data_IF_401782199741
#
_entry.id   IF_401782199741
#
_cell.length_a   1.000
_cell.length_b   1.000
_cell.length_c   1.000
_cell.angle_alpha   90.00
_cell.angle_beta   90.00
_cell.angle_gamma   90.00
#
_symmetry.space_group_name_H-M   'P 1'
#
loop_
_entity.id
_entity.type
_entity.pdbx_description
1 polymer ?
#
# COMPACT_ATOMS: atom_id res chain seq x y z
N UNK A 1 -2.03 -19.89 -5.71
CA UNK A 1 -2.78 -19.12 -6.84
C UNK A 1 -3.36 -17.92 -6.64
N UNK A 2 -3.64 -16.93 -7.52
CA UNK A 2 -4.19 -15.52 -7.06
C UNK A 2 -5.87 -15.63 -7.68
N UNK A 3 -7.00 -15.15 -7.04
CA UNK A 3 -8.20 -15.28 -7.50
C UNK A 3 -8.26 -14.45 -8.74
N UNK A 4 -8.61 -14.98 -9.66
CA UNK A 4 -8.80 -14.18 -10.81
C UNK A 4 -9.91 -13.03 -10.60
N UNK A 5 -10.76 -12.20 -10.65
CA UNK A 5 -11.68 -11.61 -10.46
C UNK A 5 -12.33 -11.87 -11.75
N UNK A 6 -13.64 -11.82 -11.86
CA UNK A 6 -14.79 -11.41 -12.89
C UNK A 6 -14.55 -11.15 -13.86
N UNK A 7 -14.33 -9.30 -13.10
CA UNK A 7 -14.43 -8.27 -13.97
C UNK A 7 -12.80 -7.55 -13.38
N UNK A 8 -12.61 -6.51 -14.06
CA UNK A 8 -11.20 -5.32 -14.05
C UNK A 8 -11.46 -4.17 -13.15
N UNK A 9 -13.08 -3.69 -13.28
CA UNK A 9 -13.46 -2.64 -13.50
C UNK A 9 -13.26 -2.09 -12.66
N UNK A 10 -13.34 -2.39 -11.05
CA UNK A 10 -12.43 -2.21 -10.06
C UNK A 10 -11.01 -1.89 -9.67
N UNK A 11 -10.59 -2.27 -10.26
CA UNK A 11 -9.01 -2.28 -10.97
C UNK A 11 -8.43 -0.45 -10.86
N UNK A 12 -7.11 -0.41 -10.24
CA UNK A 12 -6.88 1.35 -10.29
C UNK A 12 -5.50 0.99 -11.15
N UNK A 13 -5.40 2.50 -12.04
CA UNK A 13 -4.08 2.52 -12.54
C UNK A 13 -3.08 2.92 -11.85
N UNK A 14 -1.54 2.34 -12.16
CA UNK A 14 -0.68 2.65 -10.98
C UNK A 14 0.38 3.20 -12.29
N UNK A 15 1.49 3.86 -11.83
CA UNK A 15 2.40 4.72 -12.93
C UNK A 15 3.47 3.79 -11.52
N UNK A 16 4.62 4.06 -12.80
CA UNK A 16 6.21 3.75 -12.57
C UNK A 16 6.84 4.51 -11.13
N UNK A 17 7.16 4.08 -10.39
CA UNK A 17 7.52 5.13 -8.98
C UNK A 17 6.50 4.86 -7.90
N UNK A 18 5.27 4.89 -8.49
CA UNK A 18 3.95 5.21 -6.91
C UNK A 18 4.52 3.96 -5.98
N UNK A 19 3.91 4.32 -5.12
CA UNK A 19 3.96 3.53 -3.61
C UNK A 19 2.64 3.21 -3.89
N UNK A 20 3.01 1.64 -3.25
CA UNK A 20 1.19 0.56 -2.70
C UNK A 20 1.52 0.50 -1.66
N UNK A 21 0.14 0.40 -0.99
CA UNK A 21 0.63 -0.31 0.55
C UNK A 21 -0.84 -1.06 0.38
N UNK A 22 -0.85 -1.94 1.32
CA UNK A 22 -1.70 -2.84 1.89
C UNK A 22 -1.93 -2.35 3.31
N UNK A 23 -3.34 -1.75 3.19
CA UNK A 23 -3.67 -1.12 5.06
C UNK A 23 -4.82 -2.22 5.48
N UNK A 24 -4.89 -3.06 5.21
CA UNK A 24 -6.01 -3.80 5.89
C UNK A 24 -5.05 -5.62 6.28
N UNK A 25 -5.68 -6.41 7.42
CA UNK A 25 -5.55 -7.50 7.78
C UNK A 25 -3.46 -7.20 8.19
N UNK A 26 -3.51 -6.26 8.92
CA UNK A 26 -1.86 -5.19 8.60
C UNK A 26 -1.34 -6.24 9.73
N UNK A 27 -1.79 -6.99 10.59
CA UNK A 27 -1.45 -8.09 11.97
C UNK A 27 -1.11 -9.62 10.39
N UNK A 28 -1.45 -9.61 9.57
CA UNK A 28 -1.26 -11.02 9.06
C UNK A 28 -0.95 -10.77 7.26
N UNK A 29 -0.81 -9.60 6.79
CA UNK A 29 -0.73 -9.10 5.69
C UNK A 29 1.11 -9.62 5.27
N UNK A 30 0.74 -10.57 4.08
CA UNK A 30 2.03 -10.65 3.74
C UNK A 30 2.96 -9.78 3.17
N UNK A 31 2.37 -8.66 2.39
CA UNK A 31 3.42 -7.55 2.00
C UNK A 31 2.49 -6.55 2.50
N UNK A 32 3.26 -5.14 3.40
CA UNK A 32 2.62 -3.83 3.66
C UNK A 32 2.79 -3.04 2.40
N UNK A 33 4.06 -2.92 1.47
CA UNK A 33 4.50 -2.09 1.05
C UNK A 33 5.29 -2.47 -0.54
N UNK A 34 4.98 -1.25 -1.67
CA UNK A 34 5.93 -2.04 -2.42
C UNK A 34 5.81 -0.36 -3.23
N UNK A 35 7.36 -0.34 -4.57
CA UNK A 35 7.06 0.55 -5.12
C UNK A 35 6.76 -0.20 -6.76
N UNK A 36 5.42 0.53 -7.65
CA UNK A 36 5.55 0.08 -8.64
C UNK A 36 6.67 0.26 -9.51
N UNK A 37 6.97 -0.89 -10.51
CA UNK A 37 7.95 -1.25 -11.50
C UNK A 37 7.25 -0.64 -12.96
N UNK A 38 6.04 -0.13 -13.11
CA UNK A 38 5.35 -0.32 -14.77
C UNK A 38 3.93 0.67 -14.36
N UNK A 39 4.09 0.95 -15.48
CA UNK A 39 2.72 1.67 -15.79
C UNK A 39 2.00 0.73 -16.24
N UNK A 40 0.64 0.05 -14.86
CA UNK A 40 -0.30 -0.82 -15.21
C UNK A 40 -1.26 -0.58 -14.70
N UNK A 41 -2.12 -1.85 -14.19
CA UNK A 41 -3.45 -1.56 -13.34
C UNK A 41 -2.86 -2.55 -11.92
N UNK A 42 -3.59 -2.09 -10.92
CA UNK A 42 -3.88 -3.02 -9.52
C UNK A 42 -4.94 -2.93 -9.11
N UNK A 43 -5.18 -4.39 -8.47
CA UNK A 43 -6.59 -4.33 -7.56
C UNK A 43 -7.01 -2.98 -6.73
N UNK A 44 -8.24 -2.95 -6.76
CA UNK A 44 -8.45 -2.10 -5.40
C UNK A 44 -8.42 -1.99 -4.09
N UNK A 45 -7.93 -3.44 -3.77
CA UNK A 45 -7.39 -3.85 -2.15
C UNK A 45 -6.40 -3.05 -1.57
N UNK A 46 -5.46 -2.54 -2.91
CA UNK A 46 -4.45 -1.70 -1.99
C UNK A 46 -4.67 -0.10 -2.69
N UNK A 47 -4.02 0.35 -1.49
CA UNK A 47 -3.69 2.37 -1.55
C UNK A 47 -2.78 2.74 -2.55
N UNK A 48 -2.93 3.08 -3.62
CA UNK A 48 -1.70 4.30 -3.91
C UNK A 48 -1.53 5.38 -4.21
N UNK A 49 -0.43 5.49 -3.33
CA UNK A 49 0.18 6.84 -3.23
C UNK A 49 1.44 7.56 -4.24
N UNK A 50 1.80 8.61 -4.39
CA UNK A 50 2.68 9.64 -4.81
C UNK A 50 3.47 10.23 -3.89
N UNK A 51 5.02 10.28 -4.72
CA UNK A 51 5.59 10.65 -3.72
C UNK A 51 5.89 12.37 -4.28
N UNK A 52 6.27 13.15 -3.61
CA UNK A 52 6.14 14.89 -4.56
C UNK A 52 7.45 15.04 -5.16
N UNK A 53 7.82 16.01 -6.41
CA UNK A 53 8.54 15.77 -7.35
C UNK A 53 10.08 15.77 -6.67
N UNK A 54 10.46 16.58 -5.20
CA UNK A 54 11.98 16.43 -4.63
C UNK A 54 11.61 15.31 -3.98
N UNK A 55 11.22 13.83 -3.39
CA UNK A 55 11.88 13.02 -2.99
C UNK A 55 12.01 11.95 -3.81
N UNK A 56 12.56 10.98 -3.30
CA UNK A 56 13.32 9.57 -3.45
C UNK A 56 12.29 8.48 -3.11
N UNK A 57 11.86 8.03 -4.90
CA UNK A 57 10.87 6.95 -3.91
C UNK A 57 11.40 5.74 -3.31
N UNK A 58 12.64 5.52 -3.74
CA UNK A 58 13.57 4.21 -2.98
C UNK A 58 13.63 4.70 -1.19
N UNK A 59 13.62 5.79 -1.18
CA UNK A 59 13.80 6.11 0.24
C UNK A 59 12.67 5.91 1.17
N UNK A 60 11.57 6.15 0.37
CA UNK A 60 10.06 5.45 1.01
C UNK A 60 9.46 3.99 0.78
N UNK A 61 10.06 3.71 -0.04
CA UNK A 61 10.40 1.95 -0.16
C UNK A 61 11.12 1.34 1.14
N UNK A 62 11.96 2.02 1.51
CA UNK A 62 13.36 1.14 2.52
C UNK A 62 12.39 1.81 3.48
N UNK A 63 11.76 3.03 4.07
CA UNK A 63 11.22 3.51 5.25
C UNK A 63 9.83 2.40 5.70
N UNK A 64 9.35 2.05 4.44
CA UNK A 64 7.65 1.54 4.67
C UNK A 64 7.83 0.00 4.69
N UNK A 65 9.28 -0.42 4.42
CA UNK A 65 10.21 -1.74 4.36
C UNK A 65 10.63 -2.24 6.18
N UNK A 66 10.74 -0.92 6.69
CA UNK A 66 10.89 -1.42 8.28
C UNK A 66 9.57 -1.15 8.99
N UNK A 67 8.95 -0.05 8.27
CA UNK A 67 7.45 -0.35 9.14
C UNK A 67 6.83 -1.35 9.11
N UNK A 68 6.57 -2.16 7.91
CA UNK A 68 6.40 -3.22 7.64
C UNK A 68 7.10 -4.39 8.76
N UNK A 69 8.19 -4.69 8.45
CA UNK A 69 8.70 -5.47 9.29
C UNK A 69 8.48 -5.81 10.96
N UNK A 70 8.85 -4.69 11.30
CA UNK A 70 8.84 -4.27 12.48
C UNK A 70 6.98 -3.77 12.92
N UNK A 71 6.02 -3.88 12.05
CA UNK A 71 4.72 -3.56 12.41
C UNK A 71 4.48 -2.19 12.99
N UNK A 72 5.06 -1.36 12.49
CA UNK A 72 5.18 -0.24 13.65
C UNK A 72 3.81 0.80 13.14
N UNK A 73 2.76 0.53 12.15
CA UNK A 73 1.99 0.77 11.95
C UNK A 73 0.32 0.51 12.83
N UNK A 74 0.81 -0.87 13.61
CA UNK A 74 -0.46 -1.34 14.20
C UNK A 74 -0.61 -0.65 15.28
N UNK A 75 -0.46 0.38 16.30
CA UNK A 75 -0.94 1.64 16.71
C UNK A 75 -1.94 2.30 16.34
N UNK A 76 -1.96 2.70 14.97
CA UNK A 76 -2.70 3.53 14.37
C UNK A 76 -3.80 2.85 13.56
N UNK A 77 -3.83 1.57 13.76
CA UNK A 77 -4.89 0.40 13.23
C UNK A 77 -5.93 0.49 14.07
N UNK A 78 -7.29 0.66 12.82
CA UNK A 78 -9.00 1.06 13.94
C UNK A 78 -9.25 -0.65 13.48
N UNK A 79 -10.46 -1.40 14.50
CA UNK A 79 -11.11 -2.32 14.32
C UNK A 79 -10.53 -3.49 14.27
N UNK A 80 -11.12 -4.98 14.13
CA UNK A 80 -10.97 -6.27 14.37
C UNK A 80 -9.96 -6.82 13.34
N UNK A 81 -9.94 -5.90 11.81
CA UNK A 81 -9.65 -6.41 10.53
C UNK A 81 -7.94 -5.95 10.94
N UNK A 82 -7.75 -4.98 11.80
CA UNK A 82 -6.34 -4.28 11.91
C UNK A 82 -5.92 -3.54 10.50
N UNK A 83 -7.22 -2.07 10.45
CA UNK A 83 -7.21 -1.50 8.92
C UNK A 83 -7.31 -0.41 9.37
N UNK A 84 -6.03 0.44 8.42
CA UNK A 84 -6.12 1.63 8.15
C UNK A 84 -6.59 2.10 6.88
N UNK A 85 -7.46 3.40 7.11
CA UNK A 85 -8.53 3.79 6.13
C UNK A 85 -6.57 5.13 5.02
N UNK A 86 -7.27 5.44 4.26
CA UNK A 86 -5.99 6.29 3.43
C UNK A 86 -6.24 7.79 3.84
N UNK A 87 -7.51 8.07 4.30
CA UNK A 87 -7.31 9.70 5.34
C UNK A 87 -6.77 9.58 6.36
N UNK A 88 -6.67 8.02 7.25
CA UNK A 88 -5.87 8.14 8.63
C UNK A 88 -4.56 8.19 8.13
N UNK A 89 -4.55 7.20 7.12
CA UNK A 89 -2.95 7.19 6.68
C UNK A 89 -2.34 8.86 6.66
N UNK A 90 -2.76 9.35 5.53
CA UNK A 90 -2.37 10.53 5.62
C UNK A 90 -2.53 11.64 6.13
N UNK A 91 -2.99 11.46 7.91
CA UNK A 91 -2.91 12.35 8.65
C UNK A 91 -1.95 11.68 9.95
N UNK A 92 -0.74 10.75 9.50
CA UNK A 92 0.07 10.51 10.37
C UNK A 92 0.87 11.13 9.80
#
# INVERSE_FOLDING_TARGET
GGKLPASFSTYQEVQKDDIVLCLFDLDVSAVFSGISKYHGMISSAYDIFKTNQESIPNYYDYLFQIIGFDRLYLPFSKSLRKTINKENFNSI
#
